data_IF_496680210076
#
_entry.id   IF_496680210076
#
_cell.length_a   1.000
_cell.length_b   1.000
_cell.length_c   1.000
_cell.angle_alpha   90.00
_cell.angle_beta   90.00
_cell.angle_gamma   90.00
#
_symmetry.space_group_name_H-M   'P 1'
#
loop_
_entity.id
_entity.type
_entity.pdbx_description
1 polymer ?
#
# COMPACT_ATOMS: atom_id res chain seq x y z
N UNK A 1 2.69 -24.19 -3.25
CA UNK A 1 3.09 -23.23 -3.09
C UNK A 1 3.39 -22.27 -3.93
N UNK A 2 2.73 -21.32 -4.34
CA UNK A 2 3.07 -20.29 -5.42
C UNK A 2 4.20 -20.06 -5.47
N UNK A 3 5.38 -19.80 -6.38
CA UNK A 3 5.98 -18.58 -6.31
C UNK A 3 6.05 -17.36 -6.16
N UNK A 4 5.44 -16.50 -5.29
CA UNK A 4 5.07 -15.13 -5.75
C UNK A 4 7.03 -14.80 -5.99
N UNK A 5 6.73 -14.25 -7.31
CA UNK A 5 8.17 -13.12 -7.64
C UNK A 5 8.60 -11.89 -6.47
N UNK A 6 9.76 -12.30 -5.94
CA UNK A 6 10.32 -11.94 -4.60
C UNK A 6 10.79 -10.62 -5.52
N UNK A 7 9.43 -9.64 -5.49
CA UNK A 7 10.30 -8.42 -6.01
C UNK A 7 10.67 -7.46 -4.84
N UNK A 8 11.37 -6.32 -5.65
CA UNK A 8 11.97 -5.03 -4.99
C UNK A 8 11.06 -4.37 -3.56
N UNK A 9 9.66 -4.72 -3.63
CA UNK A 9 8.95 -3.86 -3.11
C UNK A 9 8.81 -4.46 -1.29
N UNK A 10 9.15 -5.88 -1.73
CA UNK A 10 8.93 -7.14 -0.28
C UNK A 10 10.28 -6.55 0.84
N UNK A 11 11.41 -5.99 0.09
CA UNK A 11 12.42 -5.90 0.71
C UNK A 11 12.32 -4.45 1.47
N UNK A 12 11.62 -3.73 0.47
CA UNK A 12 11.34 -2.09 1.10
C UNK A 12 9.83 -1.97 2.02
N UNK A 13 9.15 -2.60 2.13
CA UNK A 13 8.15 -2.78 3.27
C UNK A 13 8.43 -2.69 4.51
N UNK A 14 9.27 -3.48 4.93
CA UNK A 14 10.09 -3.20 6.69
C UNK A 14 10.67 -2.22 6.98
N UNK A 15 11.18 -1.57 6.20
CA UNK A 15 11.92 -0.15 6.46
C UNK A 15 10.91 0.93 6.09
N UNK A 16 9.88 1.28 5.45
CA UNK A 16 9.10 2.32 5.22
C UNK A 16 8.20 1.94 6.43
N UNK A 17 7.53 0.61 6.83
CA UNK A 17 6.42 0.26 8.14
C UNK A 17 7.58 0.72 9.56
N UNK A 18 8.36 0.61 9.64
CA UNK A 18 9.20 0.89 10.61
C UNK A 18 9.81 2.14 10.89
N UNK A 19 9.64 3.26 9.72
CA UNK A 19 9.85 4.40 9.34
C UNK A 19 8.73 5.13 9.80
N UNK A 20 7.09 4.46 9.59
CA UNK A 20 5.86 4.98 9.67
C UNK A 20 5.68 4.89 10.89
N UNK A 21 5.83 4.19 11.68
CA UNK A 21 5.80 3.69 13.56
C UNK A 21 6.61 4.55 13.99
N UNK A 22 8.52 5.09 13.37
CA UNK A 22 9.30 5.49 14.37
C UNK A 22 8.76 7.45 14.44
N UNK A 23 8.01 7.80 13.05
CA UNK A 23 7.00 8.91 13.27
C UNK A 23 5.72 9.03 13.62
N UNK A 24 5.27 8.01 14.41
CA UNK A 24 3.73 7.85 14.82
C UNK A 24 2.89 8.22 13.81
N UNK A 25 2.91 7.49 12.48
CA UNK A 25 1.76 7.42 11.39
C UNK A 25 0.46 6.41 12.38
N UNK A 26 -0.70 6.84 11.71
CA UNK A 26 -1.94 6.00 11.77
C UNK A 26 -2.05 5.23 11.18
N UNK A 27 -1.77 5.10 10.18
CA UNK A 27 -2.04 3.86 8.44
C UNK A 27 -1.07 4.08 7.89
N UNK A 28 -0.90 2.68 7.36
CA UNK A 28 0.18 2.89 5.89
C UNK A 28 -0.72 2.65 5.00
N UNK A 29 -0.55 3.27 3.38
CA UNK A 29 -1.07 3.36 2.60
C UNK A 29 -0.41 2.95 1.27
N UNK A 30 -0.77 2.08 0.47
CA UNK A 30 -0.61 1.78 -1.24
C UNK A 30 -1.30 1.67 -1.75
N UNK A 31 -1.16 2.44 -2.95
CA UNK A 31 -2.16 2.73 -4.40
C UNK A 31 -2.35 1.97 -5.55
N UNK A 32 -2.07 0.25 -5.45
CA UNK A 32 -1.71 -1.10 -6.07
C UNK A 32 -1.84 -2.23 -5.58
N UNK A 33 -2.49 -2.85 -6.11
CA UNK A 33 -3.30 -4.65 -5.80
C UNK A 33 -2.00 -5.75 -5.98
N UNK A 34 -0.64 -5.30 -6.34
CA UNK A 34 -0.01 -6.70 -6.50
C UNK A 34 1.04 -6.56 -5.69
N UNK A 35 1.89 -6.97 -5.71
CA UNK A 35 3.36 -7.61 -4.72
C UNK A 35 3.15 -6.76 -3.39
N UNK A 36 3.33 -5.42 -3.62
CA UNK A 36 2.94 -4.47 -2.99
C UNK A 36 2.05 -4.41 -1.41
N UNK A 37 1.11 -5.02 -2.17
CA UNK A 37 -0.58 -4.77 -1.34
C UNK A 37 -0.62 -6.08 -0.41
N UNK A 38 0.05 -6.91 -1.05
CA UNK A 38 0.07 -8.50 -0.23
C UNK A 38 1.30 -8.16 0.27
N UNK A 39 2.36 -7.64 0.41
CA UNK A 39 3.42 -7.70 1.34
C UNK A 39 3.34 -6.26 2.37
N UNK A 40 2.31 -5.29 1.97
CA UNK A 40 2.15 -4.26 3.12
C UNK A 40 1.43 -5.10 4.17
N UNK A 41 0.29 -5.58 3.34
CA UNK A 41 -0.98 -6.39 4.34
C UNK A 41 -0.25 -7.45 5.55
N UNK A 42 0.91 -8.15 5.28
CA UNK A 42 1.67 -9.23 5.93
C UNK A 42 2.46 -8.60 6.72
N UNK A 43 3.13 -7.31 6.86
CA UNK A 43 3.91 -7.18 7.31
C UNK A 43 3.28 -5.73 8.36
N UNK A 44 2.28 -5.15 8.34
CA UNK A 44 1.38 -4.14 8.58
C UNK A 44 0.82 -5.08 9.66
N UNK A 45 0.22 -6.46 9.25
CA UNK A 45 -0.41 -7.26 10.13
C UNK A 45 0.62 -7.35 11.44
N UNK A 46 1.82 -7.83 10.73
CA UNK A 46 2.29 -8.07 11.90
C UNK A 46 3.06 -6.98 13.01
N UNK A 47 2.67 -6.09 12.69
CA UNK A 47 3.37 -4.80 13.18
C UNK A 47 1.83 -3.93 13.72
N UNK A 48 1.29 -4.62 13.66
CA UNK A 48 -0.32 -4.17 14.59
C UNK A 48 -0.78 -2.43 13.72
N UNK A 49 0.18 -2.49 12.09
CA UNK A 49 -0.40 -0.77 11.70
C UNK A 49 -1.47 -1.32 11.10
N UNK A 50 -2.65 -0.78 10.73
CA UNK A 50 -3.42 -0.71 9.47
C UNK A 50 -3.21 -0.63 8.31
N UNK A 51 -3.17 -1.54 6.99
CA UNK A 51 -2.99 -1.44 5.98
C UNK A 51 -3.97 -1.01 5.27
N UNK A 52 -3.71 0.14 4.75
CA UNK A 52 -5.15 0.50 3.72
C UNK A 52 -4.26 0.64 1.82
N UNK A 53 -5.39 -0.36 1.40
CA UNK A 53 -5.08 -0.31 0.04
C UNK A 53 -6.31 0.23 -1.16
N UNK A 54 -5.46 0.94 -1.84
CA UNK A 54 -6.05 1.81 -2.77
C UNK A 54 -6.17 1.19 -4.37
N UNK A 55 -7.32 0.66 -5.03
CA UNK A 55 -7.46 0.11 -6.04
C UNK A 55 -8.43 0.81 -6.87
N UNK A 56 -8.48 0.64 -8.35
CA UNK A 56 -9.30 1.30 -9.14
C UNK A 56 -10.04 -0.29 -9.66
N UNK A 57 -11.55 0.30 -9.80
CA UNK A 57 -12.15 -0.94 -10.59
C UNK A 57 -11.63 -1.26 -11.92
N UNK A 58 -11.96 -2.56 -12.54
CA UNK A 58 -12.28 -3.50 -11.72
C UNK A 58 -11.47 -4.41 -10.68
N UNK A 59 -11.67 -4.59 -9.60
CA UNK A 59 -10.98 -5.55 -8.13
C UNK A 59 -10.37 -6.42 -8.66
N UNK A 60 -8.88 -6.14 -9.04
CA UNK A 60 -8.25 -7.64 -9.53
C UNK A 60 -7.99 -8.90 -8.40
N UNK A 61 -7.88 -9.96 -9.12
CA UNK A 61 -7.62 -10.94 -8.48
C UNK A 61 -6.89 -11.10 -6.86
N UNK A 62 -6.07 -10.07 -7.12
CA UNK A 62 -4.68 -10.92 -5.90
C UNK A 62 -5.03 -9.59 -4.57
N UNK A 63 -6.36 -9.18 -4.46
CA UNK A 63 -6.87 -8.04 -3.78
C UNK A 63 -8.00 -9.38 -2.92
N UNK A 64 -8.13 -10.41 -3.15
CA UNK A 64 -8.90 -11.29 -1.94
C UNK A 64 -7.84 -11.70 -1.55
N UNK A 65 -6.44 -11.73 -1.64
CA UNK A 65 -5.69 -12.34 -0.44
C UNK A 65 -4.98 -11.09 0.83
N UNK A 66 -5.11 -9.77 -0.10
CA UNK A 66 -5.63 -8.75 0.64
C UNK A 66 -6.49 -8.76 1.45
N UNK A 67 -7.94 -9.21 0.94
CA UNK A 67 -8.93 -9.16 2.01
C UNK A 67 -9.07 -10.30 3.46
N UNK A 68 -8.32 -11.39 2.74
CA UNK A 68 -8.31 -12.38 4.05
C UNK A 68 -7.03 -12.29 5.00
N UNK A 69 -6.27 -11.30 4.49
CA UNK A 69 -5.27 -10.82 5.53
C UNK A 69 -5.89 -9.95 6.92
N UNK A 70 -6.25 -10.02 8.02
CA UNK A 70 -6.93 -9.72 9.11
C UNK A 70 -6.38 -7.92 9.24
N UNK A 71 -7.19 -7.36 9.03
CA UNK A 71 -6.86 -5.83 9.04
C UNK A 71 -6.84 -4.58 8.02
N UNK A 72 -6.54 -5.61 6.99
CA UNK A 72 -6.45 -4.74 5.68
C UNK A 72 -7.89 -4.37 4.79
N UNK A 73 -7.61 -3.01 5.38
CA UNK A 73 -8.98 -2.52 4.44
C UNK A 73 -9.00 -2.00 2.84
N UNK A 74 -9.35 -2.62 1.95
CA UNK A 74 -9.41 -2.20 0.44
C UNK A 74 -10.65 -0.84 -0.10
N UNK A 75 -9.92 0.24 -0.68
CA UNK A 75 -10.85 1.34 -0.97
C UNK A 75 -10.84 1.37 -2.22
N UNK A 76 -12.06 0.70 -2.92
CA UNK A 76 -11.96 0.93 -4.60
C UNK A 76 -12.69 2.57 -4.83
N UNK A 77 -11.72 3.32 -5.76
CA UNK A 77 -11.80 4.50 -6.44
C UNK A 77 -12.39 3.95 -7.45
N UNK A 78 -12.98 5.04 -8.09
CA UNK A 78 -13.39 4.93 -9.49
C UNK A 78 -12.57 5.29 -10.79
N UNK A 79 -11.58 6.21 -10.57
CA UNK A 79 -10.72 6.47 -11.78
C UNK A 79 -9.42 6.23 -10.66
N UNK A 80 -8.31 6.24 -11.79
CA UNK A 80 -6.63 6.50 -11.46
C UNK A 80 -6.28 7.54 -10.67
N UNK A 81 -7.13 8.83 -11.04
CA UNK A 81 -6.88 10.59 -10.30
C UNK A 81 -7.59 10.30 -9.11
N UNK A 82 -8.70 9.85 -8.70
CA UNK A 82 -9.68 10.44 -7.89
C UNK A 82 -8.70 9.01 -6.70
N UNK A 83 -7.89 7.87 -7.11
CA UNK A 83 -7.33 7.07 -5.99
C UNK A 83 -5.91 8.01 -5.85
N UNK A 84 -5.44 8.86 -6.57
CA UNK A 84 -4.33 9.83 -5.99
C UNK A 84 -4.88 10.93 -4.67
N UNK A 85 -6.01 11.80 -5.43
CA UNK A 85 -6.58 12.38 -4.71
C UNK A 85 -6.94 11.61 -2.98
N UNK A 86 -7.29 10.58 -3.15
CA UNK A 86 -7.91 9.74 -1.91
C UNK A 86 -6.51 9.33 -1.13
N UNK A 87 -5.76 9.28 -1.75
CA UNK A 87 -4.56 8.92 -1.21
C UNK A 87 -3.91 10.40 -0.36
N UNK A 88 -3.88 11.07 -1.08
CA UNK A 88 -3.21 12.47 -0.73
C UNK A 88 -4.05 13.20 0.56
N UNK A 89 -5.49 13.20 0.29
CA UNK A 89 -6.15 13.35 1.70
C UNK A 89 -5.48 12.51 2.66
N UNK A 90 -5.40 11.32 2.48
CA UNK A 90 -5.10 10.34 3.82
C UNK A 90 -3.45 10.56 4.49
N UNK A 91 -2.73 10.87 3.41
CA UNK A 91 -1.37 11.55 3.94
C UNK A 91 -1.32 12.64 4.76
N UNK A 92 -2.15 13.97 4.08
CA UNK A 92 -2.11 14.82 4.87
C UNK A 92 -2.84 14.94 6.05
N UNK A 93 -3.39 13.54 6.14
CA UNK A 93 -4.55 13.58 7.48
C UNK A 93 -3.69 12.62 8.43
N UNK A 94 -2.56 12.18 7.89
CA UNK A 94 -1.29 11.42 9.09
C UNK A 94 -1.40 9.55 8.40
N UNK A 95 -1.71 9.62 7.76
CA UNK A 95 -1.05 8.25 6.73
C UNK A 95 0.31 8.44 6.15
N UNK A 96 0.99 7.09 6.21
CA UNK A 96 2.17 6.66 5.74
C UNK A 96 1.99 6.31 4.24
N UNK A 97 2.95 6.89 3.20
CA UNK A 97 2.72 6.29 1.63
C UNK A 97 4.09 5.17 1.98
N UNK A 98 3.26 3.98 1.71
CA UNK A 98 4.72 3.51 0.73
C UNK A 98 5.07 3.01 -0.29
N UNK A 99 4.02 3.94 -1.30
CA UNK A 99 4.25 4.14 -2.96
C UNK A 99 4.80 5.34 -3.23
N UNK A 100 5.69 5.40 -4.33
CA UNK A 100 5.41 7.19 -4.77
C UNK A 100 4.32 7.97 -4.75
N UNK A 101 4.16 9.22 -4.91
CA UNK A 101 2.77 9.75 -4.71
C UNK A 101 2.81 11.21 -5.46
N UNK A 102 4.13 11.06 -6.08
CA UNK A 102 4.48 12.38 -6.79
C UNK A 102 4.02 12.01 -8.57
N UNK A 103 3.21 13.00 -9.20
CA UNK A 103 3.27 12.78 -10.41
C UNK A 103 3.95 13.92 -10.83
N UNK A 104 5.36 14.24 -11.58
CA UNK A 104 5.35 12.57 -12.49
C UNK A 104 5.95 11.80 -11.82
N UNK A 105 5.84 10.80 -12.02
CA UNK A 105 6.50 9.25 -11.57
C UNK A 105 8.17 9.63 -11.17
N UNK A 106 8.42 10.13 -10.35
CA UNK A 106 10.08 10.53 -10.18
C UNK A 106 10.50 9.20 -10.40
N UNK A 107 10.76 8.81 -11.84
CA UNK A 107 11.34 7.18 -11.43
C UNK A 107 12.89 7.48 -11.17
N UNK A 108 13.46 6.03 -10.74
CA UNK A 108 14.76 5.85 -10.56
C UNK A 108 15.45 6.06 -12.30
N UNK A 109 16.39 7.13 -12.41
CA UNK A 109 17.37 7.65 -13.13
C UNK A 109 17.60 6.58 -13.93
N UNK A 110 17.59 6.71 -15.64
CA UNK A 110 17.87 5.59 -16.20
C UNK A 110 19.34 4.77 -16.22
#
# INVERSE_FOLDING_TARGET
>A
MHLVNKGSQERMTPLALARAIGIGKTAVVCARSGNAAISLSAYAAAAAVPPKILVTAPLPDGCRIVRERKGADIIVCRASFDRWTAVNERVLGGWFPLTNQVLPAVGSDP
#
